data_IF_559287867559
#
_entry.id   IF_559287867559
#
_cell.length_a   1.000
_cell.length_b   1.000
_cell.length_c   1.000
_cell.angle_alpha   90.00
_cell.angle_beta   90.00
_cell.angle_gamma   90.00
#
_symmetry.space_group_name_H-M   'P 1'
#
loop_
_entity.id
_entity.type
_entity.pdbx_description
1 polymer ?
#
# COMPACT_ATOMS: atom_id res chain seq x y z
N UNK A 1 18.11 21.02 9.47
CA UNK A 1 17.62 19.61 9.81
C UNK A 1 17.42 19.01 8.46
N UNK A 2 17.67 20.06 7.37
CA UNK A 2 17.09 19.41 6.04
C UNK A 2 18.61 18.90 5.11
N UNK A 3 19.96 19.79 5.98
CA UNK A 3 21.22 19.08 5.49
C UNK A 3 21.81 17.70 5.75
N UNK A 4 20.92 17.07 7.03
CA UNK A 4 22.33 16.21 7.52
C UNK A 4 21.39 14.76 6.45
N UNK A 5 20.08 14.95 5.72
CA UNK A 5 19.86 13.51 5.18
C UNK A 5 20.01 13.20 4.15
N UNK A 6 20.58 14.76 3.29
CA UNK A 6 21.60 14.60 1.97
C UNK A 6 22.66 14.05 2.25
N UNK A 7 23.34 13.46 3.08
CA UNK A 7 24.80 13.11 3.61
C UNK A 7 24.68 11.67 3.75
N UNK A 8 23.47 11.23 4.40
CA UNK A 8 22.86 9.52 4.57
C UNK A 8 22.84 8.79 3.69
N UNK A 9 22.63 9.81 2.02
CA UNK A 9 21.99 9.27 1.03
C UNK A 9 23.36 9.50 0.16
N UNK A 10 24.47 10.45 0.34
CA UNK A 10 25.91 9.86 -0.54
C UNK A 10 26.30 8.65 -0.32
N UNK A 11 26.82 8.12 1.33
CA UNK A 11 27.47 7.44 1.97
C UNK A 11 26.84 5.93 1.06
N UNK A 12 25.75 5.86 1.05
CA UNK A 12 25.21 4.48 0.36
C UNK A 12 25.73 4.63 -1.24
N UNK A 13 26.17 5.31 -2.04
CA UNK A 13 26.52 4.77 -3.10
C UNK A 13 27.90 4.90 -3.13
N UNK A 14 28.68 4.43 -2.57
CA UNK A 14 29.90 4.18 -2.19
C UNK A 14 30.67 2.38 -2.13
N UNK A 15 29.51 1.68 -2.21
CA UNK A 15 29.92 0.05 -2.01
C UNK A 15 29.35 -0.38 -3.27
N UNK A 16 29.42 -0.26 -4.22
CA UNK A 16 29.41 -1.18 -5.74
C UNK A 16 30.70 -1.38 -6.01
N UNK A 17 31.72 -2.05 -5.64
CA UNK A 17 32.91 -2.49 -6.04
C UNK A 17 32.29 -3.54 -7.26
N UNK A 18 32.01 -3.57 -8.38
CA UNK A 18 31.94 -4.67 -9.73
C UNK A 18 33.58 -4.84 -9.11
N UNK A 19 33.85 -6.32 -8.59
CA UNK A 19 34.83 -7.12 -8.83
C UNK A 19 34.38 -7.78 -10.28
N UNK A 20 36.18 -7.29 -10.96
CA UNK A 20 36.45 -7.49 -12.64
C UNK A 20 37.39 -8.86 -11.83
N UNK A 21 36.61 -10.32 -11.65
CA UNK A 21 37.04 -11.33 -11.45
C UNK A 21 37.90 -11.51 -13.09
N UNK A 22 39.28 -11.59 -13.65
CA UNK A 22 40.04 -12.51 -14.46
C UNK A 22 39.36 -13.55 -14.93
N UNK A 23 38.81 -13.59 -15.97
CA UNK A 23 38.26 -15.26 -16.51
C UNK A 23 39.68 -15.67 -17.11
N UNK A 24 40.04 -16.65 -16.26
CA UNK A 24 41.03 -17.78 -16.80
C UNK A 24 40.15 -18.79 -17.35
N UNK A 25 40.76 -18.75 -18.49
CA UNK A 25 39.97 -19.43 -20.36
C UNK A 25 40.28 -21.11 -19.40
N UNK A 26 39.50 -21.52 -18.38
CA UNK A 26 39.39 -23.09 -18.10
C UNK A 26 37.82 -23.22 -17.92
N UNK A 27 37.28 -24.35 -18.82
CA UNK A 27 36.00 -24.80 -19.55
C UNK A 27 35.07 -24.66 -18.61
N UNK A 28 34.17 -23.87 -18.56
CA UNK A 28 32.91 -23.46 -17.80
C UNK A 28 32.36 -25.11 -18.06
N UNK A 29 32.61 -25.56 -16.91
CA UNK A 29 31.31 -26.65 -16.70
C UNK A 29 30.01 -25.97 -16.01
N UNK A 30 29.21 -25.55 -17.24
CA UNK A 30 27.98 -24.67 -16.78
C UNK A 30 27.19 -25.88 -15.76
N UNK A 31 27.22 -25.78 -14.46
CA UNK A 31 26.66 -26.21 -13.37
C UNK A 31 25.13 -25.47 -13.59
N UNK A 32 23.98 -26.74 -13.68
CA UNK A 32 23.00 -26.19 -13.86
C UNK A 32 22.60 -25.67 -12.54
N UNK A 33 22.78 -24.24 -12.59
CA UNK A 33 22.07 -23.33 -11.79
C UNK A 33 20.78 -24.08 -10.70
N UNK A 34 20.57 -24.69 -9.76
CA UNK A 34 19.86 -24.80 -9.08
C UNK A 34 18.66 -24.18 -8.99
N UNK A 35 17.61 -23.69 -9.54
CA UNK A 35 16.72 -22.60 -9.56
C UNK A 35 16.08 -22.96 -8.11
N UNK A 36 16.42 -21.49 -7.20
CA UNK A 36 15.17 -22.24 -5.62
C UNK A 36 13.82 -22.57 -6.25
N UNK A 37 13.37 -24.11 -5.03
CA UNK A 37 12.10 -24.22 -5.36
C UNK A 37 10.85 -22.83 -4.65
N UNK A 38 9.68 -22.69 -5.46
CA UNK A 38 8.80 -21.65 -5.29
C UNK A 38 8.48 -21.64 -4.17
N UNK A 39 7.83 -22.54 -2.87
CA UNK A 39 8.24 -22.82 -1.17
C UNK A 39 8.93 -22.22 -0.58
N UNK A 40 9.85 -21.57 -0.98
CA UNK A 40 11.54 -20.87 -0.32
C UNK A 40 10.68 -19.54 -0.14
N UNK A 41 10.27 -19.01 -1.33
CA UNK A 41 9.57 -17.38 -1.35
C UNK A 41 8.28 -17.51 -0.85
N UNK A 42 8.51 -17.00 0.65
CA UNK A 42 7.47 -16.83 1.03
C UNK A 42 7.23 -15.67 2.10
N UNK A 43 5.48 -15.33 2.11
CA UNK A 43 5.33 -14.02 2.20
C UNK A 43 4.34 -14.40 3.87
N UNK A 44 4.92 -13.58 4.72
CA UNK A 44 3.46 -13.45 6.16
C UNK A 44 2.94 -11.67 6.38
N UNK A 45 1.80 -12.73 7.35
CA UNK A 45 1.01 -11.29 7.45
C UNK A 45 0.92 -11.38 8.96
N UNK A 46 0.52 -10.27 9.34
CA UNK A 46 0.66 -9.92 11.37
C UNK A 46 -0.46 -10.69 11.77
N UNK A 47 -1.23 -11.78 10.97
CA UNK A 47 -2.00 -12.77 11.49
C UNK A 47 -1.39 -14.05 11.54
N UNK A 48 -0.19 -13.87 11.38
CA UNK A 48 0.94 -14.99 11.11
C UNK A 48 0.55 -16.06 9.84
N UNK A 49 -0.11 -15.76 9.25
CA UNK A 49 -0.62 -16.67 8.03
C UNK A 49 0.61 -16.82 7.06
N UNK A 50 1.32 -18.09 6.68
CA UNK A 50 2.45 -17.83 5.71
C UNK A 50 1.63 -18.51 3.97
N UNK A 51 1.82 -17.74 3.54
CA UNK A 51 1.68 -17.60 1.91
C UNK A 51 2.89 -17.96 1.18
N UNK A 52 2.72 -18.45 -0.54
CA UNK A 52 3.93 -18.09 -0.93
C UNK A 52 3.67 -17.47 -2.10
N UNK A 53 4.83 -16.79 -3.05
CA UNK A 53 4.58 -16.12 -4.05
C UNK A 53 4.33 -16.48 -5.18
N UNK A 54 3.56 -15.72 -5.57
CA UNK A 54 2.55 -16.53 -7.04
C UNK A 54 3.25 -16.11 -7.81
N UNK A 55 4.16 -16.07 -8.99
CA UNK A 55 5.19 -16.18 -9.76
C UNK A 55 4.52 -16.28 -11.56
N UNK A 56 2.78 -16.90 -11.28
CA UNK A 56 2.68 -17.13 -12.32
C UNK A 56 1.83 -15.84 -13.44
N UNK A 57 1.77 -15.47 -14.28
CA UNK A 57 1.34 -14.84 -15.52
C UNK A 57 0.37 -15.40 -16.09
N UNK A 58 -0.48 -16.18 -15.76
CA UNK A 58 -1.64 -16.72 -16.50
C UNK A 58 -3.20 -15.95 -16.49
N UNK A 59 -3.74 -15.71 -17.21
CA UNK A 59 -5.05 -15.77 -17.20
C UNK A 59 -6.32 -15.99 -16.13
N UNK A 60 -5.15 -16.82 -14.81
CA UNK A 60 -5.99 -16.78 -13.89
C UNK A 60 -5.94 -15.83 -12.84
N UNK A 61 -4.62 -14.95 -12.91
CA UNK A 61 -4.46 -13.72 -12.24
C UNK A 61 -4.78 -12.57 -13.07
N UNK A 62 -5.85 -12.58 -13.85
CA UNK A 62 -5.91 -11.52 -14.37
C UNK A 62 -6.92 -10.46 -13.59
N UNK A 63 -7.79 -11.16 -13.07
CA UNK A 63 -8.60 -10.12 -11.89
C UNK A 63 -7.85 -9.42 -10.96
N UNK A 64 -6.53 -9.93 -11.09
CA UNK A 64 -5.17 -8.78 -9.93
C UNK A 64 -5.13 -8.09 -10.55
N UNK A 65 -5.27 -7.51 -11.76
CA UNK A 65 -4.00 -6.92 -13.16
C UNK A 65 -5.20 -5.21 -12.66
N UNK A 66 -5.17 -4.65 -11.66
CA UNK A 66 -6.35 -3.52 -11.24
C UNK A 66 -5.35 -2.77 -10.29
N UNK A 67 -5.30 -1.42 -10.22
CA UNK A 67 -4.62 -0.73 -9.49
C UNK A 67 -4.92 -0.72 -8.15
N UNK A 68 -5.80 -1.55 -7.91
CA UNK A 68 -5.63 -2.17 -6.01
C UNK A 68 -5.24 -3.32 -6.10
N UNK A 69 -4.77 -4.07 -7.38
CA UNK A 69 -3.93 -5.11 -7.36
C UNK A 69 -4.39 -6.58 -6.32
N UNK A 70 -6.10 -6.38 -6.48
CA UNK A 70 -6.49 -7.37 -5.76
C UNK A 70 -7.67 -7.56 -6.07
N UNK A 71 -8.64 -8.65 -5.75
CA UNK A 71 -10.22 -9.12 -6.66
C UNK A 71 -10.59 -7.70 -6.35
N UNK A 72 -11.20 -6.94 -7.26
CA UNK A 72 -12.23 -6.12 -7.09
C UNK A 72 -13.69 -6.29 -7.86
N UNK A 73 -14.08 -7.70 -7.90
CA UNK A 73 -15.36 -7.81 -8.22
C UNK A 73 -16.40 -7.49 -7.15
N UNK A 74 -16.53 -7.22 -6.07
CA UNK A 74 -17.51 -6.66 -5.20
C UNK A 74 -17.61 -5.24 -5.35
N UNK A 75 -16.44 -4.39 -5.52
CA UNK A 75 -16.64 -2.82 -5.88
C UNK A 75 -16.68 -2.36 -7.22
N UNK A 76 -17.62 -1.49 -7.59
CA UNK A 76 -17.85 -0.70 -8.48
C UNK A 76 -16.67 0.58 -8.84
N UNK A 77 -15.77 0.55 -9.58
CA UNK A 77 -15.35 1.74 -9.67
C UNK A 77 -15.71 3.21 -9.85
N UNK A 78 -15.07 4.16 -9.43
CA UNK A 78 -15.85 5.83 -10.46
C UNK A 78 -15.02 5.79 -11.79
N UNK A 79 -15.91 6.87 -12.47
CA UNK A 79 -15.09 6.80 -13.88
C UNK A 79 -13.62 6.91 -14.29
N UNK A 80 -13.08 7.31 -13.02
CA UNK A 80 -11.46 7.70 -13.47
C UNK A 80 -11.00 6.69 -12.06
N UNK A 81 -9.57 6.12 -13.10
CA UNK A 81 -8.87 5.62 -11.86
C UNK A 81 -7.86 6.04 -10.72
N UNK A 82 -8.11 5.65 -9.54
CA UNK A 82 -7.69 6.23 -8.53
C UNK A 82 -8.80 6.99 -7.91
N UNK A 83 -9.71 7.15 -8.32
CA UNK A 83 -10.92 7.74 -7.47
C UNK A 83 -11.49 6.44 -6.42
N UNK A 84 -12.58 6.90 -6.34
CA UNK A 84 -13.30 6.33 -4.89
C UNK A 84 -13.89 4.95 -5.44
N UNK A 85 -14.07 3.89 -4.89
CA UNK A 85 -14.80 2.63 -5.50
C UNK A 85 -16.57 3.16 -4.30
N UNK A 86 -17.50 2.48 -5.28
CA UNK A 86 -19.02 2.01 -4.54
C UNK A 86 -18.66 0.09 -4.02
N UNK A 87 -19.12 0.06 -2.85
CA UNK A 87 -19.28 -1.16 -2.48
C UNK A 87 -20.63 -2.16 -3.01
N UNK A 88 -20.80 -2.91 -3.87
CA UNK A 88 -21.84 -3.69 -4.47
C UNK A 88 -22.80 -4.66 -3.43
N UNK A 89 -22.08 -4.91 -2.60
CA UNK A 89 -22.11 -5.79 -1.74
C UNK A 89 -22.39 -5.14 -0.03
N UNK A 90 -23.44 -5.92 0.20
CA UNK A 90 -23.72 -5.71 2.00
C UNK A 90 -22.96 -6.08 3.06
N UNK A 91 -22.30 -7.12 2.28
CA UNK A 91 -21.53 -8.20 3.33
C UNK A 91 -21.54 -7.34 4.90
N UNK A 92 -21.50 -8.49 5.86
CA UNK A 92 -21.72 -8.37 7.16
C UNK A 92 -20.48 -8.11 8.00
N UNK A 93 -19.86 -6.81 7.55
CA UNK A 93 -18.86 -6.26 7.81
C UNK A 93 -18.86 -5.76 9.70
N UNK A 94 -18.10 -6.74 10.40
CA UNK A 94 -17.77 -5.66 11.74
C UNK A 94 -17.51 -4.32 11.79
N UNK A 95 -18.41 -3.85 11.98
CA UNK A 95 -18.14 -2.11 11.82
C UNK A 95 -17.34 -1.82 13.25
N UNK A 96 -16.45 -0.66 12.82
CA UNK A 96 -15.30 -0.48 13.72
C UNK A 96 -16.30 0.77 14.98
N UNK A 97 -15.66 0.85 16.04
CA UNK A 97 -16.68 1.77 17.08
C UNK A 97 -16.31 3.48 16.60
N UNK A 98 -14.97 3.46 15.95
CA UNK A 98 -14.48 4.82 15.46
C UNK A 98 -14.44 5.02 14.13
N UNK A 99 -15.06 6.00 14.00
CA UNK A 99 -15.85 6.45 12.80
C UNK A 99 -13.94 5.91 12.09
N UNK A 100 -14.26 5.77 10.39
CA UNK A 100 -13.21 6.31 9.43
C UNK A 100 -13.25 8.08 9.22
N UNK A 101 -11.73 8.13 9.20
CA UNK A 101 -11.60 9.44 9.19
C UNK A 101 -11.58 9.85 7.63
N UNK A 102 -12.29 10.98 7.87
CA UNK A 102 -12.76 12.14 6.00
C UNK A 102 -13.65 10.63 5.72
N UNK A 103 -13.78 11.20 4.04
CA UNK A 103 -14.03 10.07 3.38
C UNK A 103 -14.24 8.42 3.31
N UNK A 104 -14.74 7.73 3.46
CA UNK A 104 -14.48 6.22 3.51
C UNK A 104 -14.14 5.55 2.27
N UNK A 105 -14.70 6.11 1.24
CA UNK A 105 -14.60 5.58 -0.28
C UNK A 105 -12.86 5.81 -1.00
N UNK A 106 -12.10 6.58 -0.15
CA UNK A 106 -10.61 7.14 -0.23
C UNK A 106 -9.82 5.68 0.51
N UNK A 107 -9.94 5.27 1.50
CA UNK A 107 -9.58 4.28 1.94
C UNK A 107 -9.35 2.67 1.39
N UNK A 108 -10.20 2.71 0.63
CA UNK A 108 -9.46 1.39 -0.64
C UNK A 108 -7.87 1.56 -0.75
N UNK A 109 -7.61 2.43 -1.32
CA UNK A 109 -6.10 2.49 -1.60
C UNK A 109 -5.15 2.84 -0.39
N UNK A 110 -5.40 3.06 0.70
CA UNK A 110 -5.03 3.28 2.21
C UNK A 110 -4.50 1.82 2.22
N UNK A 111 -3.14 1.51 2.72
CA UNK A 111 -3.11 0.51 3.31
C UNK A 111 -2.77 0.49 5.04
N UNK A 112 -3.81 -0.44 5.59
CA UNK A 112 -3.59 -0.13 7.07
C UNK A 112 -2.31 -1.34 7.34
N UNK A 113 -2.36 -0.88 8.97
CA UNK A 113 -1.35 -2.40 9.47
C UNK A 113 -1.41 -3.68 8.65
N UNK A 114 -2.69 -4.26 8.83
CA UNK A 114 -2.91 -5.59 8.53
C UNK A 114 -2.74 -5.65 7.20
N UNK A 115 -2.91 -5.06 6.73
CA UNK A 115 -2.83 -4.90 4.69
C UNK A 115 -1.01 -5.09 4.28
N UNK A 116 0.28 -4.97 5.08
CA UNK A 116 1.34 -4.90 5.09
C UNK A 116 2.21 -6.61 5.33
N UNK A 117 2.77 -6.50 4.44
CA UNK A 117 3.22 -7.87 3.80
C UNK A 117 4.60 -7.97 4.52
N UNK A 118 4.94 -8.79 5.16
CA UNK A 118 6.24 -9.36 5.15
C UNK A 118 6.47 -10.51 4.18
N UNK A 119 8.66 -10.78 4.07
CA UNK A 119 8.55 -11.61 3.18
C UNK A 119 10.09 -12.48 3.31
N UNK A 120 10.28 -13.68 3.16
CA UNK A 120 11.63 -14.35 3.40
C UNK A 120 12.01 -15.20 1.95
N UNK A 121 12.74 -14.59 1.10
CA UNK A 121 13.41 -15.05 0.05
C UNK A 121 14.40 -15.70 -0.50
N UNK A 122 14.92 -16.91 -0.85
CA UNK A 122 16.54 -17.23 -1.22
C UNK A 122 16.89 -16.55 -2.00
N UNK A 123 16.37 -15.95 -2.50
CA UNK A 123 17.02 -14.82 -3.81
C UNK A 123 16.60 -13.66 -3.88
N UNK A 124 16.82 -12.46 -4.48
CA UNK A 124 16.31 -11.22 -4.40
C UNK A 124 15.20 -11.71 -5.62
N UNK A 125 13.92 -10.98 -5.16
CA UNK A 125 12.87 -11.28 -5.91
C UNK A 125 12.46 -9.28 -6.24
N UNK A 126 12.15 -8.84 -7.39
CA UNK A 126 11.56 -8.21 -7.65
C UNK A 126 9.95 -8.22 -8.59
N UNK A 127 9.05 -7.47 -8.82
CA UNK A 127 7.96 -7.72 -8.80
C UNK A 127 7.21 -6.07 -9.77
N UNK A 128 7.36 -5.81 -10.93
CA UNK A 128 6.95 -4.68 -11.60
C UNK A 128 5.61 -4.81 -12.40
N UNK A 129 4.81 -4.35 -11.52
CA UNK A 129 3.27 -3.69 -12.34
C UNK A 129 3.36 -2.32 -13.02
N UNK A 130 3.03 -1.90 -14.19
CA UNK A 130 2.98 -0.67 -15.10
C UNK A 130 1.81 -0.78 -16.23
N UNK A 131 1.32 -0.06 -15.73
CA UNK A 131 -0.42 -0.05 -16.72
C UNK A 131 -0.51 1.46 -17.15
N UNK A 132 -0.38 2.01 -18.52
CA UNK A 132 -1.15 2.88 -19.01
C UNK A 132 -3.01 3.12 -18.58
N UNK A 133 -3.16 4.42 -17.91
CA UNK A 133 -4.56 4.56 -17.42
C UNK A 133 -5.55 6.04 -18.12
N UNK A 134 -6.76 5.94 -17.92
CA UNK A 134 -7.38 6.74 -18.66
C UNK A 134 -6.59 8.38 -19.01
N UNK A 135 -6.39 8.96 -20.01
CA UNK A 135 -5.87 10.41 -20.18
C UNK A 135 -5.03 10.61 -19.73
N UNK A 136 -4.07 10.63 -20.01
CA UNK A 136 -2.66 10.58 -20.26
C UNK A 136 -2.07 10.42 -18.86
N UNK A 137 -2.48 8.80 -18.01
CA UNK A 137 -2.36 8.44 -16.88
C UNK A 137 -1.33 7.20 -17.11
N UNK A 138 -0.88 7.00 -15.97
CA UNK A 138 0.23 5.75 -15.02
C UNK A 138 -0.48 4.99 -14.11
N UNK A 139 -0.16 4.03 -13.84
CA UNK A 139 -0.50 3.42 -12.57
C UNK A 139 1.10 2.55 -12.68
N UNK A 140 1.55 2.52 -11.17
CA UNK A 140 2.93 1.69 -11.25
C UNK A 140 2.87 1.28 -9.78
N UNK A 141 3.11 -0.45 -9.79
CA UNK A 141 3.43 -0.80 -8.61
C UNK A 141 5.09 -1.20 -8.35
N UNK A 142 6.07 -1.10 -8.01
CA UNK A 142 7.42 -1.54 -8.09
C UNK A 142 7.77 -1.86 -6.59
N UNK A 143 8.09 -3.53 -6.83
CA UNK A 143 8.66 -4.06 -5.47
C UNK A 143 9.87 -4.55 -5.49
N UNK A 144 10.67 -4.82 -4.71
CA UNK A 144 11.73 -5.20 -4.24
C UNK A 144 11.67 -6.05 -2.74
N UNK A 145 12.47 -7.22 -2.75
CA UNK A 145 12.73 -8.05 -1.55
C UNK A 145 14.23 -8.69 -1.69
N UNK A 146 14.70 -8.90 -0.56
CA UNK A 146 16.09 -9.27 -0.44
C UNK A 146 16.35 -9.61 0.43
N UNK A 147 16.70 -10.71 1.07
CA UNK A 147 17.55 -11.54 2.17
C UNK A 147 18.72 -10.95 2.23
N UNK A 148 19.46 -10.23 3.39
CA UNK A 148 20.60 -10.09 3.33
C UNK A 148 21.21 -11.14 4.09
N UNK A 149 20.51 -11.94 5.30
CA UNK A 149 21.00 -13.06 5.90
C UNK A 149 19.93 -13.87 5.70
N UNK A 150 20.15 -15.55 6.01
CA UNK A 150 19.01 -16.57 6.04
C UNK A 150 17.82 -15.88 6.72
N UNK A 151 18.11 -15.28 8.01
CA UNK A 151 17.08 -14.68 9.23
C UNK A 151 16.64 -13.48 8.98
N UNK A 152 17.38 -12.57 8.22
CA UNK A 152 17.09 -11.07 8.04
C UNK A 152 16.35 -10.85 6.59
N UNK A 153 15.56 -10.00 6.07
CA UNK A 153 14.92 -9.55 5.14
C UNK A 153 14.22 -8.17 5.04
N UNK A 154 14.96 -7.64 4.29
CA UNK A 154 14.49 -6.31 3.68
C UNK A 154 13.45 -6.35 2.47
N UNK A 155 12.81 -5.19 2.40
CA UNK A 155 11.66 -5.00 1.19
C UNK A 155 11.47 -3.41 1.36
N UNK A 156 11.53 -3.04 -0.07
CA UNK A 156 10.91 -2.09 -0.36
C UNK A 156 10.04 -1.84 -1.55
N UNK A 157 9.07 -0.58 -1.54
CA UNK A 157 7.92 -0.56 -2.53
C UNK A 157 7.84 0.57 -3.30
N UNK A 158 7.37 0.94 -3.64
CA UNK A 158 6.46 2.24 -4.09
C UNK A 158 5.32 1.85 -5.17
N UNK A 159 4.16 2.35 -5.05
CA UNK A 159 2.78 2.40 -5.81
C UNK A 159 2.30 3.57 -5.97
N UNK A 160 2.14 4.02 -7.37
CA UNK A 160 1.84 5.81 -7.88
C UNK A 160 0.85 5.42 -8.72
N UNK A 161 0.17 6.48 -8.96
CA UNK A 161 -0.82 7.00 -9.89
C UNK A 161 -0.62 8.19 -10.10
N UNK A 162 -1.44 8.22 -11.35
CA UNK A 162 -1.44 10.12 -11.56
C UNK A 162 -2.54 9.41 -13.04
N UNK A 163 -3.70 9.54 -12.76
CA UNK A 163 -4.45 10.17 -13.99
C UNK A 163 -5.49 11.22 -14.05
N UNK A 164 -5.47 12.00 -15.02
CA UNK A 164 -6.31 12.84 -15.41
C UNK A 164 -7.64 12.88 -15.34
N UNK A 165 -8.38 11.95 -15.99
CA UNK A 165 -9.88 11.53 -16.34
C UNK A 165 -10.57 12.06 -17.22
N UNK A 166 -11.49 12.32 -18.12
CA UNK A 166 -12.15 12.73 -18.66
C UNK A 166 -12.80 14.06 -18.70
N UNK A 167 -13.40 13.77 -17.14
CA UNK A 167 -14.18 15.47 -16.87
C UNK A 167 -13.23 16.24 -16.33
N UNK A 168 -13.93 17.54 -16.24
CA UNK A 168 -13.01 18.99 -15.63
C UNK A 168 -13.17 18.42 -14.29
N UNK A 169 -11.98 19.12 -13.67
CA UNK A 169 -11.15 19.04 -12.00
C UNK A 169 -11.71 17.38 -11.90
N UNK A 170 -10.68 16.35 -12.93
CA UNK A 170 -10.94 15.10 -11.78
C UNK A 170 -9.63 14.22 -12.06
N UNK A 171 -8.50 14.67 -11.68
CA UNK A 171 -7.11 14.35 -11.36
C UNK A 171 -7.29 13.59 -10.37
N UNK A 172 -6.53 12.13 -10.20
CA UNK A 172 -6.81 11.50 -9.25
C UNK A 172 -4.90 11.06 -9.07
N UNK A 173 -4.42 11.54 -7.85
CA UNK A 173 -2.91 10.81 -7.44
C UNK A 173 -2.43 10.29 -6.78
N UNK A 174 -1.79 9.15 -6.61
CA UNK A 174 -1.62 8.49 -5.05
C UNK A 174 -0.33 8.02 -5.09
N UNK A 175 0.77 8.20 -3.66
CA UNK A 175 1.54 7.66 -4.09
C UNK A 175 1.76 6.83 -2.35
N UNK A 176 2.28 5.70 -2.50
CA UNK A 176 2.59 4.64 -1.52
C UNK A 176 3.79 4.28 -1.37
N UNK A 177 4.71 4.29 -0.63
CA UNK A 177 6.00 4.06 -0.14
C UNK A 177 5.57 3.42 0.96
N UNK A 178 6.11 1.80 1.00
CA UNK A 178 6.44 0.49 2.18
C UNK A 178 7.73 0.21 2.07
N UNK A 179 8.43 0.32 3.27
CA UNK A 179 9.83 -0.62 3.64
C UNK A 179 9.11 -0.82 5.13
N UNK A 180 9.71 -2.80 4.56
CA UNK A 180 9.48 -3.63 5.37
C UNK A 180 10.94 -4.79 5.85
N UNK A 181 10.94 -5.10 6.80
CA UNK A 181 11.69 -5.97 7.46
C UNK A 181 11.32 -6.49 8.61
N UNK A 182 11.71 -8.17 8.71
CA UNK A 182 11.46 -9.12 9.10
C UNK A 182 13.04 -9.76 9.42
N UNK A 183 12.96 -10.01 10.93
CA UNK A 183 14.10 -10.36 11.43
C UNK A 183 13.87 -11.94 12.25
N UNK A 184 14.55 -12.98 12.49
CA UNK A 184 14.03 -14.09 13.70
C UNK A 184 15.97 -14.62 14.03
N UNK A 185 16.18 -15.11 15.18
CA UNK A 185 17.26 -15.55 15.50
C UNK A 185 17.31 -17.14 14.85
N UNK A 186 18.61 -17.35 14.84
CA UNK A 186 19.03 -18.99 14.25
C UNK A 186 17.85 -19.70 15.20
N UNK A 187 17.51 -19.61 16.11
CA UNK A 187 16.77 -20.77 17.03
C UNK A 187 15.66 -19.90 17.27
N UNK A 188 14.88 -19.18 16.46
CA UNK A 188 13.55 -18.86 16.43
C UNK A 188 12.93 -18.37 17.78
N UNK A 189 13.72 -18.26 18.83
CA UNK A 189 13.44 -17.64 20.21
C UNK A 189 12.56 -16.16 19.65
N UNK A 190 13.51 -15.40 19.14
CA UNK A 190 12.88 -13.59 18.90
C UNK A 190 12.30 -13.69 17.42
N UNK A 191 11.32 -12.87 17.27
CA UNK A 191 10.48 -12.39 16.22
C UNK A 191 10.68 -11.64 16.05
N UNK A 192 10.92 -10.46 14.89
CA UNK A 192 10.57 -8.98 14.56
C UNK A 192 10.36 -9.04 13.38
N UNK A 193 8.76 -8.32 13.29
CA UNK A 193 8.21 -7.83 11.79
C UNK A 193 8.23 -5.88 12.06
N UNK A 194 9.01 -5.14 11.38
CA UNK A 194 8.57 -3.49 11.57
C UNK A 194 8.48 -2.83 10.05
N UNK A 195 7.75 -1.93 9.85
CA UNK A 195 7.65 -1.15 8.70
C UNK A 195 7.06 0.06 9.00
N UNK A 196 7.87 0.98 7.89
CA UNK A 196 7.11 1.78 7.79
C UNK A 196 6.52 2.22 6.64
N UNK A 197 5.53 3.25 6.24
CA UNK A 197 4.80 3.98 5.37
C UNK A 197 4.22 4.84 5.22
N UNK A 198 4.43 5.77 3.66
CA UNK A 198 4.32 7.14 3.49
C UNK A 198 3.41 6.71 2.59
N UNK A 199 2.18 7.46 3.04
CA UNK A 199 0.80 7.38 1.87
C UNK A 199 0.07 8.76 1.60
N UNK A 200 -0.11 8.87 0.36
CA UNK A 200 -1.15 10.06 -0.39
C UNK A 200 -2.24 9.73 -1.25
N UNK A 201 -2.89 10.13 -0.56
CA UNK A 201 -4.28 10.10 -1.91
C UNK A 201 -4.98 11.07 -2.18
N UNK A 202 -4.64 11.58 -3.45
CA UNK A 202 -5.43 13.26 -3.65
C UNK A 202 -6.20 13.21 -4.87
N UNK A 203 -7.06 13.41 -4.93
CA UNK A 203 -8.17 13.63 -5.59
C UNK A 203 -8.80 15.27 -5.68
N UNK A 204 -8.72 15.66 -7.19
CA UNK A 204 -9.88 16.61 -7.65
C UNK A 204 -11.12 15.80 -8.06
N UNK A 205 -12.25 17.17 -7.07
CA UNK A 205 -13.76 16.77 -7.06
C UNK A 205 -14.29 17.62 -7.48
N UNK A 206 -14.74 17.22 -8.16
CA UNK A 206 -16.08 17.90 -9.65
C UNK A 206 -17.31 17.98 -9.00
N UNK A 207 -18.11 17.39 -8.02
CA UNK A 207 -19.40 17.38 -7.31
C UNK A 207 -20.35 16.68 -8.26
N UNK A 208 -19.82 16.31 -9.64
CA UNK A 208 -20.91 16.00 -10.70
C UNK A 208 -21.16 17.00 -11.67
N UNK A 209 -21.84 16.52 -12.75
CA UNK A 209 -22.24 17.21 -13.58
C UNK A 209 -23.59 18.14 -13.28
N UNK A 210 -23.73 19.29 -13.85
CA UNK A 210 -24.50 20.44 -13.50
C UNK A 210 -25.63 19.51 -13.96
N UNK A 211 -25.62 19.68 -15.39
CA UNK A 211 -26.47 19.47 -16.42
C UNK A 211 -26.50 17.93 -17.13
N UNK A 212 -27.78 17.06 -16.64
CA UNK A 212 -27.37 15.28 -17.27
C UNK A 212 -28.18 15.29 -18.70
N UNK A 213 -28.95 16.52 -19.32
CA UNK A 213 -29.47 16.29 -20.16
C UNK A 213 -28.35 16.20 -21.43
N UNK A 214 -27.02 17.03 -21.57
CA UNK A 214 -25.96 17.36 -22.13
C UNK A 214 -25.79 16.16 -22.09
N UNK A 215 -25.31 15.40 -21.36
CA UNK A 215 -24.81 14.15 -21.16
C UNK A 215 -25.16 13.17 -21.70
N UNK A 216 -27.16 12.95 -22.15
CA UNK A 216 -27.57 12.09 -22.19
C UNK A 216 -28.23 12.58 -23.77
N UNK A 217 -27.70 14.04 -24.19
CA UNK A 217 -27.96 14.39 -25.25
C UNK A 217 -27.55 13.87 -26.62
N UNK A 218 -26.42 13.00 -26.40
CA UNK A 218 -26.25 12.35 -27.72
C UNK A 218 -24.95 13.29 -28.87
N UNK A 219 -25.01 14.64 -28.40
CA UNK A 219 -24.93 15.30 -29.47
C UNK A 219 -22.95 15.57 -29.31
N UNK A 220 -22.63 15.72 -30.39
CA UNK A 220 -21.35 16.10 -30.78
C UNK A 220 -20.18 16.35 -29.62
N UNK A 221 -20.67 17.42 -29.71
CA UNK A 221 -20.28 18.69 -28.94
C UNK A 221 -19.62 18.20 -27.21
N UNK A 222 -20.58 17.08 -26.66
CA UNK A 222 -20.55 16.27 -25.25
C UNK A 222 -19.78 15.23 -25.25
N UNK A 223 -19.49 14.57 -26.43
CA UNK A 223 -18.29 13.31 -27.06
C UNK A 223 -17.24 13.46 -25.55
N UNK A 224 -16.70 14.52 -26.58
CA UNK A 224 -15.87 15.19 -25.26
C UNK A 224 -16.09 15.47 -23.18
N UNK A 225 -16.05 14.72 -22.79
CA UNK A 225 -16.80 15.01 -21.76
C UNK A 225 -16.45 16.07 -20.38
N UNK A 226 -14.53 16.39 -21.04
CA UNK A 226 -14.25 18.00 -20.44
C UNK A 226 -15.08 19.54 -20.78
N UNK A 227 -16.04 19.17 -21.85
CA UNK A 227 -16.94 20.29 -22.00
C UNK A 227 -18.21 20.26 -21.18
N UNK A 228 -18.63 19.26 -20.59
CA UNK A 228 -19.80 19.28 -19.52
C UNK A 228 -19.43 20.08 -18.39
N UNK A 229 -20.14 20.96 -17.84
CA UNK A 229 -20.27 21.69 -16.72
C UNK A 229 -20.26 20.71 -15.24
N UNK A 230 -19.64 21.47 -14.60
CA UNK A 230 -19.67 20.61 -13.27
C UNK A 230 -19.27 21.58 -11.68
N UNK A 231 -20.30 21.23 -11.12
CA UNK A 231 -20.10 21.23 -9.65
C UNK A 231 -19.11 22.21 -8.91
N UNK A 232 -17.96 21.60 -9.01
CA UNK A 232 -16.70 22.63 -8.72
C UNK A 232 -15.19 22.35 -9.46
N UNK A 233 -14.62 23.66 -9.90
CA UNK A 233 -13.69 23.27 -10.72
C UNK A 233 -12.46 23.42 -9.74
N UNK A 234 -12.43 23.71 -8.89
CA UNK A 234 -11.05 23.58 -7.97
C UNK A 234 -11.34 23.10 -6.61
N UNK A 235 -12.24 22.27 -6.50
CA UNK A 235 -12.18 21.35 -5.15
C UNK A 235 -11.20 20.51 -5.26
N UNK A 236 -10.66 20.41 -3.92
CA UNK A 236 -10.09 18.67 -3.72
C UNK A 236 -9.87 18.06 -2.63
N UNK A 237 -9.58 16.88 -2.34
CA UNK A 237 -9.45 16.29 -1.51
C UNK A 237 -8.26 15.30 -1.46
N UNK A 238 -7.56 15.21 0.05
CA UNK A 238 -6.51 15.17 0.25
C UNK A 238 -6.39 13.71 1.42
N UNK A 239 -5.91 12.55 1.68
CA UNK A 239 -5.95 11.39 2.69
C UNK A 239 -4.41 11.41 2.34
N UNK A 240 -3.57 11.93 3.40
CA UNK A 240 -2.04 11.56 3.63
C UNK A 240 -1.92 10.92 5.18
N UNK A 241 -0.96 9.79 5.17
CA UNK A 241 -0.41 9.70 6.26
C UNK A 241 0.73 8.67 6.71
N UNK A 242 1.18 8.83 7.34
CA UNK A 242 2.74 7.97 7.97
C UNK A 242 2.49 6.90 8.98
N UNK A 243 2.78 5.76 8.95
CA UNK A 243 2.73 4.68 10.00
C UNK A 243 4.29 4.64 10.81
N UNK A 244 4.88 3.75 11.53
CA UNK A 244 5.89 3.54 11.82
C UNK A 244 5.18 1.93 12.90
N UNK A 245 5.51 1.11 12.50
CA UNK A 245 4.74 0.00 13.17
C UNK A 245 6.18 -1.00 13.53
N UNK A 246 6.01 -1.84 14.57
CA UNK A 246 6.91 -2.65 15.42
C UNK A 246 5.92 -3.55 15.72
N UNK A 247 6.68 -5.00 15.09
CA UNK A 247 5.65 -6.55 16.22
C UNK A 247 6.58 -7.10 16.42
N UNK A 248 6.82 -7.62 18.00
CA UNK A 248 7.61 -8.35 17.93
C UNK A 248 7.49 -9.53 19.28
N UNK A 249 8.27 -10.42 19.20
CA UNK A 249 7.70 -11.97 20.26
C UNK A 249 9.07 -12.43 20.30
N UNK A 250 8.58 -12.71 21.80
CA UNK A 250 10.31 -13.87 22.33
C UNK A 250 9.64 -14.80 22.98
N UNK A 251 10.25 -16.09 22.99
CA UNK A 251 10.05 -17.13 23.61
C UNK A 251 10.93 -17.51 24.16
N UNK A 252 10.33 -17.68 25.81
CA UNK A 252 11.17 -17.93 26.64
C UNK A 252 11.99 -19.38 26.87
N UNK A 253 11.58 -20.24 26.62
CA UNK A 253 12.53 -21.85 26.62
C UNK A 253 12.67 -21.66 25.01
N UNK A 254 14.34 -22.33 24.81
CA UNK A 254 14.28 -22.64 23.48
C UNK A 254 14.24 -24.25 23.17
N UNK A 255 14.16 -24.78 23.78
CA UNK A 255 14.11 -26.48 24.00
C UNK A 255 13.09 -26.91 24.67
N UNK A 256 12.08 -26.60 24.93
CA UNK A 256 10.55 -26.89 25.13
C UNK A 256 9.65 -26.33 24.46
N UNK A 257 9.00 -27.29 23.32
CA UNK A 257 7.91 -26.87 23.26
C UNK A 257 6.75 -26.11 23.67
N UNK A 258 6.98 -26.31 24.83
CA UNK A 258 5.97 -25.75 26.06
C UNK A 258 6.35 -24.77 26.43
N UNK A 259 6.73 -23.46 26.46
CA UNK A 259 6.85 -21.92 26.56
C UNK A 259 5.90 -20.92 26.81
N UNK A 260 6.23 -19.71 27.72
CA UNK A 260 5.78 -18.67 27.57
C UNK A 260 6.17 -17.82 26.60
N UNK A 261 5.75 -17.33 25.82
CA UNK A 261 6.00 -16.07 24.76
C UNK A 261 5.32 -14.90 24.93
N UNK A 262 6.38 -13.58 24.97
CA UNK A 262 6.09 -12.53 25.40
C UNK A 262 6.01 -12.29 23.72
N UNK A 263 4.91 -11.37 23.89
CA UNK A 263 4.65 -10.36 22.55
C UNK A 263 4.57 -8.53 22.55
N UNK A 264 4.53 -7.80 22.03
CA UNK A 264 4.95 -6.82 22.15
C UNK A 264 4.76 -5.95 20.33
N UNK A 265 3.23 -5.36 20.47
CA UNK A 265 2.91 -4.49 19.07
C UNK A 265 2.72 -3.09 19.46
N UNK A 266 3.54 -2.41 18.51
CA UNK A 266 4.25 -1.14 18.69
C UNK A 266 3.53 -0.11 17.40
N UNK A 267 2.67 1.03 17.29
CA UNK A 267 2.13 1.33 15.78
C UNK A 267 2.29 3.22 16.49
N UNK A 268 2.66 3.62 15.97
CA UNK A 268 2.57 5.14 15.62
C UNK A 268 2.43 5.96 14.14
N UNK A 269 0.70 5.77 14.31
CA UNK A 269 0.22 6.85 12.75
C UNK A 269 -0.17 8.28 13.15
N UNK A 270 0.44 8.66 12.03
CA UNK A 270 -0.32 10.01 12.20
C UNK A 270 -0.95 10.44 10.41
N UNK A 271 -1.95 10.67 10.39
CA UNK A 271 -2.86 11.02 9.42
C UNK A 271 -3.87 11.98 9.15
N UNK A 272 -4.23 12.67 7.61
CA UNK A 272 -5.41 13.33 7.83
C UNK A 272 -5.65 13.24 6.52
N UNK A 273 -7.30 14.15 7.17
CA UNK A 273 -7.92 14.43 5.32
C UNK A 273 -8.11 15.67 5.58
N UNK A 274 -7.88 16.36 4.28
CA UNK A 274 -8.49 17.50 4.13
C UNK A 274 -9.40 17.64 2.78
N UNK A 275 -10.39 18.87 2.79
CA UNK A 275 -11.32 18.62 1.79
C UNK A 275 -10.97 20.63 1.59
N UNK A 276 -10.37 20.98 0.61
CA UNK A 276 -10.50 21.77 -0.07
C UNK A 276 -11.23 22.85 -0.87
N UNK A 277 -12.10 23.70 -0.71
CA UNK A 277 -12.72 24.50 -2.49
C UNK A 277 -12.30 25.70 -1.92
N UNK A 278 -11.67 26.70 -2.85
CA UNK A 278 -11.45 28.05 -3.11
C UNK A 278 -12.85 29.02 -3.31
N UNK A 279 -13.39 28.36 -4.49
CA UNK A 279 -14.51 29.59 -5.12
C UNK A 279 -15.87 29.01 -3.80
N UNK A 280 -16.81 30.29 -3.92
CA UNK A 280 -17.75 29.76 -3.18
C UNK A 280 -19.13 29.04 -3.89
N UNK A 281 -19.63 28.39 -3.41
CA UNK A 281 -20.41 27.24 -4.10
C UNK A 281 -21.49 27.33 -3.14
N UNK A 282 -22.75 27.34 -3.17
CA UNK A 282 -24.25 27.22 -2.33
C UNK A 282 -24.61 25.73 -2.50
N UNK A 283 -23.95 24.53 -2.97
CA UNK A 283 -24.20 23.35 -2.81
C UNK A 283 -24.17 22.92 -1.47
N UNK A 284 -23.33 23.12 -0.84
CA UNK A 284 -23.58 23.11 0.87
C UNK A 284 -24.37 23.30 1.75
N UNK A 285 -24.64 24.14 0.89
CA UNK A 285 -26.43 25.25 1.57
C UNK A 285 -25.55 26.60 1.65
N UNK A 286 -26.40 27.41 2.17
CA UNK A 286 -26.13 28.77 2.48
C UNK A 286 -25.06 28.81 3.24
N UNK A 287 -24.66 28.43 4.38
CA UNK A 287 -23.65 28.99 5.42
C UNK A 287 -22.03 28.37 4.62
N UNK A 288 -22.23 27.94 3.50
CA UNK A 288 -20.88 27.71 2.78
C UNK A 288 -20.71 28.29 1.29
N UNK A 289 -21.38 30.00 1.87
CA UNK A 289 -21.02 30.99 0.91
C UNK A 289 -19.25 31.60 0.97
N UNK A 290 -18.44 31.00 1.78
CA UNK A 290 -16.98 31.16 1.01
C UNK A 290 -16.35 29.86 0.86
N UNK A 291 -14.71 30.18 0.90
CA UNK A 291 -14.03 28.95 0.76
C UNK A 291 -14.53 28.13 1.87
N UNK A 292 -13.82 26.18 1.32
CA UNK A 292 -14.35 25.77 2.60
C UNK A 292 -12.60 25.30 2.55
N UNK A 293 -11.99 25.12 4.06
CA UNK A 293 -11.28 24.66 4.01
C UNK A 293 -11.36 23.51 5.38
N UNK A 294 -11.83 22.42 5.19
CA UNK A 294 -12.25 21.43 6.51
C UNK A 294 -10.73 19.98 6.33
N UNK A 295 -10.11 20.27 7.77
CA UNK A 295 -9.32 19.11 7.37
C UNK A 295 -9.04 18.69 8.98
N UNK A 296 -9.71 17.25 9.43
CA UNK A 296 -9.18 16.42 10.15
C UNK A 296 -7.80 15.49 10.36
N UNK A 297 -7.17 15.21 11.78
CA UNK A 297 -6.24 14.80 11.94
C UNK A 297 -6.44 13.33 13.18
N UNK A 298 -5.52 12.46 12.63
CA UNK A 298 -5.47 11.44 13.48
C UNK A 298 -4.24 11.39 13.85
N UNK A 299 -3.96 10.82 15.12
CA UNK A 299 -3.15 10.56 15.56
C UNK A 299 -3.01 9.37 16.79
N UNK A 300 -2.21 8.40 16.15
CA UNK A 300 -2.63 7.25 16.93
C UNK A 300 -1.41 6.46 17.58
N UNK A 301 -1.07 6.46 18.72
CA UNK A 301 -0.22 5.48 19.61
C UNK A 301 -0.88 4.22 19.79
N UNK A 302 -0.35 3.51 19.54
CA UNK A 302 -1.01 2.13 19.71
C UNK A 302 0.30 1.47 20.35
N UNK A 303 0.37 0.33 21.94
CA UNK A 303 0.68 -0.50 22.32
C UNK A 303 0.09 -1.44 22.73
N UNK A 304 0.38 -2.59 22.53
CA UNK A 304 -0.33 -4.03 23.01
C UNK A 304 1.31 -5.09 23.32
N UNK A 305 0.63 -5.39 24.66
CA UNK A 305 1.51 -5.99 25.44
C UNK A 305 0.89 -7.78 25.62
N UNK A 306 1.39 -8.32 25.31
CA UNK A 306 0.80 -9.62 25.34
C UNK A 306 1.38 -11.01 26.37
N UNK A 307 0.93 -12.13 26.93
CA UNK A 307 1.94 -12.97 26.91
C UNK A 307 1.29 -14.22 26.93
N UNK A 308 1.40 -15.37 25.91
CA UNK A 308 1.07 -16.61 25.39
C UNK A 308 1.40 -17.98 26.14
N UNK A 309 0.70 -18.66 26.43
CA UNK A 309 1.63 -19.98 27.05
C UNK A 309 1.34 -20.85 25.57
N UNK A 310 2.56 -21.39 25.02
CA UNK A 310 2.43 -22.62 23.98
C UNK A 310 2.31 -23.31 24.26
N UNK A 311 2.05 -24.46 24.14
CA UNK A 311 1.29 -26.06 24.62
C UNK A 311 1.63 -27.00 23.36
N UNK A 312 2.35 -28.01 23.24
CA UNK A 312 2.28 -29.18 22.45
C UNK A 312 0.54 -29.75 22.08
N UNK A 313 -0.13 -30.02 23.07
CA UNK A 313 -0.95 -30.58 23.69
C UNK A 313 -2.23 -30.02 23.11
N UNK A 314 -2.20 -28.54 23.65
CA UNK A 314 -3.43 -27.90 23.37
C UNK A 314 -3.48 -26.69 22.25
N UNK A 315 -2.43 -26.54 21.75
CA UNK A 315 -1.97 -25.19 20.93
C UNK A 315 -1.63 -23.89 22.14
N UNK A 316 -2.34 -22.87 21.52
CA UNK A 316 -1.53 -21.69 22.03
C UNK A 316 -2.59 -21.36 23.13
N UNK A 317 -2.62 -20.73 24.46
CA UNK A 317 -3.32 -20.42 25.52
C UNK A 317 -3.08 -19.01 25.73
#
# INVERSE_FOLDING_TARGET
MKKYFLFFFVFLCFSVFSQNDDIDNKGLVIGKEIKPSIDLYKIYTLQKDTTFVDTSLTINSEYKYNFLRKDIFGLMPFSNEGQTYNTLDYGLKNKSIMPMIGFSGKHFNYLEAKDIKYYSVPTPLTDLYFKTVMEQGQSLDAFLTINTKPNLNFSIAYKGLRSLGKYVNFLSSSGNFRFTSSYFTKDKRYILNAHFTGQDISNQENGGIINTSDFESGDDNFKERDRLEVYFEDATSLLKGNRFFVDHSFKLNKLNPNSLVFTHQFSQEYKFFEFTQSAANTRFGSSFSNRINNKTRYNNLYNKLGIAYKTKSYGDL
#
